data_IF_639987234723
#
_entry.id   IF_639987234723
#
_cell.length_a   1.000
_cell.length_b   1.000
_cell.length_c   1.000
_cell.angle_alpha   90.00
_cell.angle_beta   90.00
_cell.angle_gamma   90.00
#
_symmetry.space_group_name_H-M   'P 1'
#
loop_
_entity.id
_entity.type
_entity.pdbx_description
1 polymer ?
#
# COMPACT_ATOMS: atom_id res chain seq x y z
N UNK A 1 -7.55 -21.95 11.86
CA UNK A 1 -6.36 -21.36 12.21
C UNK A 1 -5.43 -22.08 13.48
N UNK A 2 -4.61 -22.94 13.63
CA UNK A 2 -4.75 -23.55 14.71
C UNK A 2 -3.14 -23.93 15.11
N UNK A 3 -1.99 -23.17 14.42
CA UNK A 3 -0.61 -22.60 14.71
C UNK A 3 -0.20 -21.55 14.32
N UNK A 4 1.02 -20.85 14.69
CA UNK A 4 1.65 -19.79 13.74
C UNK A 4 2.04 -20.36 12.68
N UNK A 5 2.00 -21.75 12.46
CA UNK A 5 2.39 -22.02 10.69
C UNK A 5 1.47 -21.82 9.96
N UNK A 6 0.23 -21.45 10.06
CA UNK A 6 -0.47 -21.36 9.33
C UNK A 6 -0.79 -19.81 8.90
N UNK A 7 0.03 -19.33 9.74
CA UNK A 7 -0.04 -17.53 9.60
C UNK A 7 1.29 -17.29 8.31
N UNK A 8 0.77 -16.30 7.56
CA UNK A 8 2.03 -15.57 6.92
C UNK A 8 1.82 -14.20 6.52
N UNK A 9 3.44 -14.17 7.43
CA UNK A 9 3.65 -12.53 7.33
C UNK A 9 4.45 -11.90 6.23
N UNK A 10 3.80 -10.86 5.06
CA UNK A 10 4.69 -10.48 4.15
C UNK A 10 4.92 -8.78 3.97
N UNK A 11 6.21 -8.72 4.81
CA UNK A 11 6.61 -7.45 4.83
C UNK A 11 7.08 -6.60 3.62
N UNK A 12 6.43 -5.32 3.87
CA UNK A 12 6.92 -4.55 2.44
C UNK A 12 7.71 -3.16 2.88
N UNK A 13 7.77 -2.38 3.96
CA UNK A 13 8.62 -1.74 4.16
C UNK A 13 9.34 -2.12 5.64
N UNK A 14 10.32 -1.61 5.66
CA UNK A 14 11.24 -1.24 6.50
C UNK A 14 11.65 0.41 6.79
N UNK A 15 10.49 0.44 7.85
CA UNK A 15 10.19 2.27 8.15
C UNK A 15 11.03 2.58 9.06
N UNK A 16 11.59 1.89 9.85
CA UNK A 16 12.55 2.80 10.69
C UNK A 16 13.68 1.68 10.88
N UNK A 17 14.93 2.18 11.64
CA UNK A 17 16.17 1.31 12.48
C UNK A 17 16.60 2.08 13.78
N UNK A 18 17.49 1.78 14.24
CA UNK A 18 17.68 2.78 15.81
C UNK A 18 18.11 4.21 15.38
N UNK A 19 18.25 4.65 14.52
CA UNK A 19 19.43 5.84 14.15
C UNK A 19 18.49 6.67 13.09
N UNK A 20 17.74 5.65 12.56
CA UNK A 20 17.46 6.29 10.72
C UNK A 20 15.95 5.60 10.82
N UNK A 21 15.23 7.00 9.98
CA UNK A 21 13.82 6.66 8.99
C UNK A 21 14.64 5.86 7.78
N UNK A 22 13.58 4.85 6.75
CA UNK A 22 14.05 4.20 5.83
C UNK A 22 13.09 5.22 4.32
N UNK A 23 12.67 6.33 4.66
CA UNK A 23 12.12 7.01 3.62
C UNK A 23 13.11 7.44 2.49
N UNK A 24 13.73 7.73 2.51
CA UNK A 24 14.89 8.50 1.52
C UNK A 24 15.33 6.78 0.31
N UNK A 25 14.96 5.52 0.65
CA UNK A 25 15.21 4.65 0.17
C UNK A 25 13.94 4.05 -0.51
N UNK A 26 14.02 3.83 -2.36
CA UNK A 26 13.15 3.26 -2.68
C UNK A 26 12.54 2.30 -2.38
N UNK A 27 11.44 1.73 -2.77
CA UNK A 27 10.30 0.79 -2.96
C UNK A 27 11.52 -0.50 -3.23
N UNK A 28 12.41 -0.72 -4.56
CA UNK A 28 13.00 -1.31 -4.38
C UNK A 28 14.11 -1.69 -3.60
N UNK A 29 14.44 -1.70 -3.32
CA UNK A 29 15.58 -1.48 -1.42
C UNK A 29 15.09 -2.29 -0.40
N UNK A 30 13.82 -1.32 -0.36
CA UNK A 30 12.82 -2.59 0.68
C UNK A 30 12.48 -3.68 0.49
N UNK A 31 11.89 -3.83 -0.52
CA UNK A 31 11.59 -5.21 -1.03
C UNK A 31 12.47 -6.16 -1.23
N UNK A 32 13.98 -5.90 -1.75
CA UNK A 32 14.94 -6.67 -1.51
C UNK A 32 15.46 -6.76 -0.49
N UNK A 33 16.28 -6.10 0.64
CA UNK A 33 16.51 -6.04 1.67
C UNK A 33 14.79 -6.72 2.75
N UNK A 34 13.83 -7.12 2.57
CA UNK A 34 13.05 -7.49 3.33
C UNK A 34 12.94 -8.85 2.85
N UNK A 35 13.56 -9.09 1.58
CA UNK A 35 13.55 -10.60 1.06
C UNK A 35 14.88 -10.80 1.66
N UNK A 36 16.19 -10.94 2.06
CA UNK A 36 16.88 -11.04 2.67
C UNK A 36 16.64 -11.50 4.04
N UNK A 37 15.81 -10.59 4.99
CA UNK A 37 14.96 -11.48 6.04
C UNK A 37 14.53 -12.84 6.15
N UNK A 38 13.71 -12.28 4.94
CA UNK A 38 12.26 -13.82 4.98
C UNK A 38 13.14 -14.96 3.88
N UNK A 39 14.12 -14.85 3.49
CA UNK A 39 15.04 -15.88 3.20
C UNK A 39 15.69 -16.49 4.52
N UNK A 40 15.95 -15.68 5.89
CA UNK A 40 16.86 -16.26 6.66
C UNK A 40 15.72 -16.53 7.93
N UNK A 41 14.50 -16.48 7.72
CA UNK A 41 13.20 -17.09 8.28
C UNK A 41 13.56 -18.53 8.30
N UNK A 42 13.53 -19.63 8.76
CA UNK A 42 13.53 -20.91 9.22
C UNK A 42 12.17 -21.70 9.60
N UNK A 43 11.23 -20.47 10.52
CA UNK A 43 10.29 -20.74 10.56
C UNK A 43 9.01 -21.07 9.12
N UNK A 44 9.41 -19.91 7.82
CA UNK A 44 8.76 -19.79 7.35
C UNK A 44 7.31 -18.71 7.21
N UNK A 45 7.00 -18.57 8.52
CA UNK A 45 6.34 -17.89 8.39
C UNK A 45 6.30 -16.17 7.74
N UNK A 46 7.68 -15.40 7.44
CA UNK A 46 7.89 -14.22 6.87
C UNK A 46 7.80 -15.13 5.11
N UNK A 47 7.10 -14.15 4.51
CA UNK A 47 6.57 -14.78 2.85
C UNK A 47 7.50 -12.93 1.93
N UNK A 48 8.57 -13.06 1.06
CA UNK A 48 8.79 -12.32 0.54
C UNK A 48 7.27 -11.78 -0.69
N UNK A 49 7.18 -10.54 -0.64
CA UNK A 49 6.53 -10.29 -1.73
C UNK A 49 6.71 -10.33 -3.29
N UNK A 50 5.37 -10.73 -3.93
CA UNK A 50 5.38 -11.01 -5.36
C UNK A 50 5.62 -9.64 -5.65
N UNK A 51 6.55 -8.87 -6.84
CA UNK A 51 6.12 -7.45 -7.38
C UNK A 51 7.36 -7.35 -8.80
N UNK A 52 6.07 -6.35 -9.44
CA UNK A 52 7.06 -6.19 -11.00
C UNK A 52 7.10 -4.77 -10.92
N UNK A 53 8.27 -4.52 -11.45
CA UNK A 53 8.43 -2.78 -12.09
C UNK A 53 8.08 -2.55 -13.25
N UNK A 54 7.98 -1.07 -13.56
CA UNK A 54 7.22 -0.75 -14.72
C UNK A 54 7.79 0.86 -14.90
N UNK A 55 8.00 0.46 -16.67
CA UNK A 55 8.16 2.13 -16.70
C UNK A 55 7.30 2.45 -17.84
N UNK A 56 6.28 3.74 -16.84
CA UNK A 56 4.98 4.21 -17.86
C UNK A 56 5.33 5.09 -18.98
N UNK A 57 6.83 4.92 -19.51
CA UNK A 57 7.21 5.75 -20.71
C UNK A 57 6.99 4.23 -21.90
N UNK A 58 7.27 3.28 -20.89
CA UNK A 58 7.54 1.87 -22.26
C UNK A 58 5.98 1.62 -22.69
N UNK A 59 5.76 1.36 -23.71
CA UNK A 59 4.25 0.88 -24.02
C UNK A 59 4.40 -0.85 -23.82
N UNK A 60 5.51 -1.22 -23.91
CA UNK A 60 6.03 -3.22 -23.81
C UNK A 60 5.63 -3.32 -21.78
N UNK A 61 6.33 -2.37 -21.03
CA UNK A 61 6.79 -3.02 -19.83
C UNK A 61 5.00 -2.51 -19.54
N UNK A 62 4.20 -1.45 -19.86
CA UNK A 62 2.52 -1.37 -19.60
C UNK A 62 1.75 -2.25 -19.97
N UNK A 63 2.54 -3.20 -20.89
CA UNK A 63 1.65 -4.33 -21.34
C UNK A 63 1.55 -5.53 -20.39
N UNK A 64 3.18 -5.80 -20.42
CA UNK A 64 3.66 -7.06 -19.67
C UNK A 64 2.77 -6.76 -18.15
N UNK A 65 2.75 -5.80 -17.32
CA UNK A 65 2.11 -5.03 -16.17
C UNK A 65 0.39 -5.63 -15.89
N UNK A 66 -0.12 -5.36 -16.92
CA UNK A 66 -1.21 -5.43 -17.09
C UNK A 66 -1.90 -7.24 -17.18
N UNK A 67 -0.79 -7.61 -17.88
CA UNK A 67 -0.59 -9.37 -18.49
C UNK A 67 -0.15 -9.79 -16.80
N UNK A 68 0.87 -9.53 -16.33
CA UNK A 68 0.77 -10.01 -15.02
C UNK A 68 0.16 -10.00 -14.04
N UNK A 69 -0.71 -8.70 -13.49
CA UNK A 69 -1.78 -8.56 -13.15
C UNK A 69 -3.11 -9.28 -13.27
N UNK A 70 -3.60 -9.64 -14.56
CA UNK A 70 -4.40 -9.86 -14.94
C UNK A 70 -4.05 -11.65 -14.59
N UNK A 71 -3.30 -12.81 -15.12
CA UNK A 71 -2.51 -13.76 -14.63
C UNK A 71 -2.87 -13.82 -12.73
N UNK A 72 -2.33 -12.93 -12.25
CA UNK A 72 -2.28 -12.95 -10.47
C UNK A 72 -3.86 -13.14 -10.11
N UNK A 73 -4.60 -12.08 -10.51
CA UNK A 73 -5.83 -12.31 -9.90
C UNK A 73 -6.76 -13.18 -10.67
N UNK A 74 -6.91 -13.70 -11.81
CA UNK A 74 -7.29 -14.69 -12.26
C UNK A 74 -6.85 -16.08 -11.42
N UNK A 75 -6.23 -16.60 -10.86
CA UNK A 75 -5.42 -17.21 -9.95
C UNK A 75 -5.61 -17.02 -8.62
N UNK A 76 -6.48 -15.84 -8.11
CA UNK A 76 -7.53 -15.66 -7.17
C UNK A 76 -7.00 -14.31 -6.21
N UNK A 77 -6.02 -13.95 -6.62
CA UNK A 77 -5.46 -12.71 -6.30
C UNK A 77 -6.09 -11.77 -5.92
N UNK A 78 -5.90 -10.71 -4.56
CA UNK A 78 -7.17 -9.45 -4.47
C UNK A 78 -6.67 -8.40 -5.43
N UNK A 79 -5.19 -8.15 -6.05
CA UNK A 79 -4.93 -7.17 -6.68
C UNK A 79 -3.62 -7.12 -6.84
N UNK A 80 -2.87 -5.56 -6.99
CA UNK A 80 -2.07 -4.82 -6.72
C UNK A 80 -2.04 -3.79 -6.04
N UNK A 81 -0.79 -3.08 -5.49
CA UNK A 81 -0.69 -1.81 -4.72
C UNK A 81 0.35 -1.04 -5.87
N UNK A 82 0.15 -0.38 -6.63
CA UNK A 82 1.36 0.33 -7.15
C UNK A 82 1.73 1.79 -6.44
N UNK A 83 2.92 1.70 -6.62
CA UNK A 83 3.72 2.57 -5.79
C UNK A 83 4.69 3.61 -6.65
N UNK A 84 4.92 5.15 -6.28
CA UNK A 84 6.40 5.52 -7.24
C UNK A 84 7.24 4.61 -6.67
N UNK A 85 8.30 4.91 -7.53
CA UNK A 85 9.72 4.50 -7.01
C UNK A 85 10.41 4.42 -5.74
N UNK A 86 10.42 5.89 -5.57
CA UNK A 86 11.09 6.75 -4.38
C UNK A 86 9.79 6.73 -3.67
N UNK A 87 9.65 6.63 -2.35
CA UNK A 87 8.89 6.82 -1.27
C UNK A 87 8.27 7.65 -1.16
N UNK A 88 8.81 8.91 -1.06
CA UNK A 88 8.38 9.96 -0.91
C UNK A 88 8.50 10.96 -2.83
N UNK A 89 7.42 10.79 -3.44
CA UNK A 89 7.75 11.52 -4.78
C UNK A 89 7.04 12.35 -4.67
N UNK A 90 7.92 13.39 -5.34
CA UNK A 90 6.66 14.62 -5.67
C UNK A 90 6.50 15.17 -7.45
N UNK A 91 5.37 14.95 -7.96
CA UNK A 91 4.94 15.66 -9.00
C UNK A 91 4.71 17.08 -9.35
N UNK A 92 4.28 17.45 -10.57
CA UNK A 92 3.83 19.22 -10.81
C UNK A 92 3.33 19.74 -9.67
N UNK A 93 2.73 18.89 -8.73
CA UNK A 93 1.50 19.90 -8.08
C UNK A 93 1.83 19.34 -6.27
N UNK A 94 3.24 18.69 -5.89
CA UNK A 94 4.06 18.80 -4.85
C UNK A 94 3.78 16.99 -4.60
N UNK A 95 3.86 16.95 -3.66
CA UNK A 95 3.59 15.35 -3.21
C UNK A 95 2.79 14.42 -3.84
N UNK A 96 2.90 13.29 -4.44
CA UNK A 96 1.92 12.77 -5.02
C UNK A 96 1.73 11.13 -4.23
N UNK A 97 0.36 10.62 -4.52
CA UNK A 97 -0.04 9.25 -3.74
C UNK A 97 1.14 8.63 -3.38
N UNK A 98 1.30 8.16 -2.29
CA UNK A 98 2.22 7.39 -1.81
C UNK A 98 2.00 5.86 -2.39
N UNK A 99 0.81 5.03 -2.54
CA UNK A 99 0.36 3.85 -3.14
C UNK A 99 -1.05 3.78 -3.66
N UNK A 100 -1.38 3.10 -4.79
CA UNK A 100 -2.99 3.38 -4.91
C UNK A 100 -3.37 1.45 -5.34
N UNK A 101 -4.23 1.11 -4.45
CA UNK A 101 -4.95 0.02 -4.76
C UNK A 101 -5.64 -0.20 -6.16
N UNK A 102 -5.16 -1.23 -6.89
CA UNK A 102 -5.97 -1.73 -8.23
C UNK A 102 -6.35 -3.31 -8.18
N UNK A 103 -7.30 -3.12 -7.77
CA UNK A 103 -8.51 -4.77 -7.13
C UNK A 103 -8.74 -5.53 -8.58
N UNK A 104 -8.72 -6.70 -8.38
CA UNK A 104 -9.02 -7.82 -9.46
C UNK A 104 -10.56 -7.74 -9.50
N UNK A 105 -10.71 -7.87 -10.74
CA UNK A 105 -12.53 -8.01 -11.21
C UNK A 105 -13.46 -9.02 -10.22
N UNK A 106 -13.11 -9.98 -9.81
CA UNK A 106 -13.75 -11.79 -8.90
C UNK A 106 -13.73 -10.94 -7.52
N UNK A 107 -12.21 -10.29 -7.19
CA UNK A 107 -12.31 -9.87 -5.68
C UNK A 107 -13.23 -8.71 -5.39
N UNK A 108 -13.53 -8.14 -6.77
CA UNK A 108 -14.29 -6.75 -6.01
C UNK A 108 -15.88 -7.15 -6.20
N UNK A 109 -16.41 -8.28 -6.62
CA UNK A 109 -17.69 -8.77 -5.99
C UNK A 109 -18.02 -9.03 -4.66
N UNK A 110 -16.81 -9.18 -4.06
CA UNK A 110 -16.79 -9.67 -2.43
C UNK A 110 -17.38 -7.76 -1.82
N UNK A 111 -16.61 -6.96 -2.41
CA UNK A 111 -16.74 -5.32 -2.02
C UNK A 111 -17.71 -4.93 -2.39
N UNK A 112 -18.49 -5.39 -3.84
CA UNK A 112 -19.20 -4.15 -4.40
C UNK A 112 -20.89 -5.32 -4.67
N UNK A 113 -20.72 -6.37 -4.62
CA UNK A 113 -21.91 -7.53 -4.03
C UNK A 113 -21.72 -7.78 -6.18
N UNK A 114 -22.35 -9.39 -6.15
CA UNK A 114 -21.70 -10.24 -7.03
C UNK A 114 -22.63 -9.87 -8.43
N UNK A 115 -23.78 -8.69 -8.71
CA UNK A 115 -23.61 -8.05 -9.50
C UNK A 115 -23.08 -6.95 -9.87
N UNK A 116 -22.63 -6.50 -9.20
CA UNK A 116 -21.83 -5.04 -9.57
C UNK A 116 -21.10 -4.77 -10.78
N UNK A 117 -21.05 -6.02 -11.72
CA UNK A 117 -20.36 -5.75 -13.17
C UNK A 117 -21.30 -5.85 -14.08
N UNK A 118 -23.22 -5.85 -13.64
CA UNK A 118 -24.04 -5.56 -15.07
C UNK A 118 -23.62 -4.04 -15.41
N UNK A 119 -24.05 -3.93 -16.58
CA UNK A 119 -24.27 -3.02 -17.29
C UNK A 119 -24.54 -1.29 -16.56
N UNK A 120 -26.14 -1.54 -16.14
CA UNK A 120 -26.48 -0.48 -15.14
C UNK A 120 -26.24 -0.76 -13.85
N UNK A 121 -25.08 -1.71 -12.81
CA UNK A 121 -24.59 -0.87 -11.50
C UNK A 121 -23.10 -0.60 -12.02
N UNK A 122 -22.30 -0.90 -12.99
CA UNK A 122 -21.31 -0.51 -13.13
C UNK A 122 -21.15 0.81 -13.70
N UNK A 123 -22.18 1.70 -14.65
CA UNK A 123 -22.27 2.54 -14.88
C UNK A 123 -22.75 4.28 -13.79
N UNK A 124 -23.60 2.97 -12.48
CA UNK A 124 -23.84 4.02 -11.33
C UNK A 124 -22.56 3.76 -10.59
N UNK A 125 -21.26 2.90 -10.72
CA UNK A 125 -20.39 2.80 -9.75
C UNK A 125 -19.20 3.64 -10.46
N UNK A 126 -19.11 4.01 -11.60
CA UNK A 126 -18.30 4.27 -11.88
C UNK A 126 -18.28 6.15 -11.63
N UNK A 127 -19.44 6.70 -11.21
CA UNK A 127 -19.27 7.34 -10.54
C UNK A 127 -19.35 8.02 -9.00
N UNK A 128 -17.68 7.54 -9.22
CA UNK A 128 -17.51 7.53 -7.40
C UNK A 128 -16.29 8.40 -7.18
N UNK A 129 -16.30 9.27 -5.97
CA UNK A 129 -15.66 10.14 -5.68
C UNK A 129 -14.24 9.50 -4.83
N UNK A 130 -13.35 9.77 -5.33
CA UNK A 130 -12.12 9.43 -4.29
C UNK A 130 -11.13 10.40 -3.90
N UNK A 131 -11.41 11.64 -3.91
CA UNK A 131 -11.08 13.14 -3.22
C UNK A 131 -10.51 12.95 -2.18
N UNK A 132 -11.38 12.74 -0.94
CA UNK A 132 -11.96 12.31 0.78
C UNK A 132 -10.95 11.04 0.86
N UNK A 133 -10.86 10.12 0.50
CA UNK A 133 -10.13 8.79 0.57
C UNK A 133 -8.52 9.81 0.20
N UNK A 134 -8.51 10.11 -0.82
CA UNK A 134 -6.97 10.46 -1.54
C UNK A 134 -6.71 11.93 -0.33
N UNK A 135 -7.26 12.35 0.36
CA UNK A 135 -6.92 13.85 1.08
C UNK A 135 -6.42 13.41 2.31
N UNK A 136 -7.41 12.45 3.20
CA UNK A 136 -7.28 11.43 4.06
C UNK A 136 -6.10 10.55 4.03
N UNK A 137 -5.95 9.72 3.38
CA UNK A 137 -4.39 8.87 2.98
C UNK A 137 -3.04 10.07 2.81
N UNK A 138 -3.04 11.34 2.37
CA UNK A 138 -2.06 12.12 2.39
C UNK A 138 -1.80 12.31 3.64
N UNK A 139 -3.06 12.88 4.64
CA UNK A 139 -2.49 13.68 6.24
C UNK A 139 -2.31 12.50 6.61
N UNK A 140 -2.75 11.32 6.93
CA UNK A 140 -2.45 10.04 7.72
C UNK A 140 -1.00 9.74 7.30
N UNK A 141 -0.46 9.82 5.92
CA UNK A 141 0.77 9.42 5.79
C UNK A 141 1.65 10.34 6.03
N UNK A 142 1.50 11.54 6.02
CA UNK A 142 2.33 12.98 6.50
C UNK A 142 2.58 12.80 8.32
N UNK A 143 1.37 12.19 8.62
CA UNK A 143 1.58 11.97 10.27
C UNK A 143 2.33 11.02 10.79
N UNK A 144 2.11 9.60 9.49
CA UNK A 144 2.80 9.00 9.70
C UNK A 144 4.64 8.78 9.52
N UNK A 145 5.00 9.34 9.01
CA UNK A 145 6.21 9.93 8.37
C UNK A 145 6.75 10.59 9.86
N UNK A 146 5.83 11.78 10.16
CA UNK A 146 6.35 12.99 11.26
C UNK A 146 6.92 12.27 12.37
N UNK A 147 5.77 10.89 13.48
CA UNK A 147 5.84 10.42 14.28
C UNK A 147 7.14 9.42 14.22
N UNK A 148 7.84 9.31 13.13
CA UNK A 148 8.51 7.91 12.92
C UNK A 148 9.86 8.90 13.12
N UNK A 149 9.83 9.79 12.20
CA UNK A 149 10.73 10.95 12.65
C UNK A 149 11.74 11.45 14.19
N UNK A 150 10.00 12.09 14.61
CA UNK A 150 10.41 12.04 16.02
C UNK A 150 10.70 11.38 16.95
N UNK A 151 10.03 9.99 16.54
CA UNK A 151 10.60 8.58 17.43
C UNK A 151 12.19 8.72 17.30
N UNK A 152 12.62 8.65 16.26
CA UNK A 152 13.94 7.92 15.76
C UNK A 152 15.06 9.27 16.43
N UNK A 153 14.30 10.92 16.46
CA UNK A 153 15.25 11.97 16.48
C UNK A 153 15.20 11.84 18.49
N UNK A 154 14.43 10.75 18.80
CA UNK A 154 14.10 10.39 20.75
C UNK A 154 13.50 11.72 21.11
N UNK A 155 12.68 12.48 20.45
CA UNK A 155 11.81 13.97 20.79
C UNK A 155 10.89 12.71 21.94
N UNK A 156 10.52 13.77 22.92
CA UNK A 156 9.59 13.23 24.18
C UNK A 156 8.16 12.72 23.66
N UNK A 157 7.97 11.40 24.06
CA UNK A 157 6.78 10.65 23.45
C UNK A 157 5.36 11.28 23.35
N UNK A 158 5.19 12.24 24.33
CA UNK A 158 3.83 12.81 23.88
C UNK A 158 4.05 13.89 22.45
N UNK A 159 5.38 14.20 21.30
CA UNK A 159 5.57 14.60 20.31
C UNK A 159 4.90 13.05 19.53
N UNK A 160 5.43 12.31 20.37
CA UNK A 160 5.58 11.16 18.75
C UNK A 160 3.98 11.04 18.86
N UNK A 161 3.15 10.80 19.63
CA UNK A 161 2.16 10.42 19.70
C UNK A 161 1.07 11.46 19.33
N UNK A 162 0.85 12.85 19.20
CA UNK A 162 0.18 13.91 18.68
C UNK A 162 0.21 13.37 17.24
N UNK A 163 1.69 12.73 16.77
CA UNK A 163 0.66 12.35 15.46
C UNK A 163 0.38 10.89 15.47
N UNK A 164 0.86 10.17 16.07
CA UNK A 164 0.02 8.87 16.13
C UNK A 164 -1.31 8.98 16.37
N UNK A 165 -2.12 9.90 17.76
CA UNK A 165 -3.20 9.75 17.40
C UNK A 165 -4.17 10.58 16.71
N UNK A 166 -3.14 11.72 15.96
CA UNK A 166 -3.64 12.08 14.09
C UNK A 166 -4.00 11.22 13.63
N UNK A 167 -3.28 10.14 13.58
CA UNK A 167 -3.50 9.29 12.09
C UNK A 167 -5.08 8.80 12.49
N UNK A 168 -5.03 7.80 14.11
CA UNK A 168 -6.03 7.45 14.36
C UNK A 168 -7.64 7.88 14.85
N UNK A 169 -7.30 9.26 14.56
CA UNK A 169 -8.52 10.92 14.85
C UNK A 169 -8.83 10.81 13.35
N UNK A 170 -8.40 10.83 12.19
CA UNK A 170 -8.46 10.66 10.80
C UNK A 170 -8.81 9.50 10.67
N UNK A 171 -9.07 8.20 10.67
CA UNK A 171 -9.63 6.97 10.28
C UNK A 171 -11.11 6.81 11.15
N UNK A 172 -11.44 7.90 12.05
CA UNK A 172 -12.89 7.92 12.42
C UNK A 172 -13.83 9.26 11.04
N UNK A 173 -12.79 9.74 10.31
CA UNK A 173 -13.80 10.43 9.19
C UNK A 173 -14.31 9.46 8.46
N UNK A 174 -15.49 9.79 8.26
CA UNK A 174 -17.22 9.22 7.25
C UNK A 174 -16.12 9.32 6.14
N UNK A 175 -16.03 8.25 5.30
CA UNK A 175 -15.24 7.58 4.33
C UNK A 175 -16.15 6.54 3.43
N UNK A 176 -16.49 6.45 1.95
CA UNK A 176 -17.04 5.16 1.54
C UNK A 176 -15.89 3.62 1.63
N UNK A 177 -16.79 2.89 2.88
CA UNK A 177 -15.90 1.78 3.22
C UNK A 177 -15.60 0.84 1.77
N UNK A 178 -15.92 1.41 0.75
CA UNK A 178 -15.72 0.16 -0.48
C UNK A 178 -14.58 0.93 -0.86
N UNK A 179 -14.01 2.04 -0.54
CA UNK A 179 -12.72 2.63 -1.43
C UNK A 179 -11.35 2.10 -1.04
#
# INVERSE_FOLDING_TARGET
VDSINDLRIAPFHLLASEVETHFDKNHLWHIETLKTLCNADESKVLSAINFKTVDLKDVESKSDAVDWWLEMTQKGGEGMVVKPLDFIARGKRGVIQPAVKCRGKEYLRIIYGIEYDLPENLERLRKRSVSGKRSLAFREFALGIESLERFVKREPLRRVHEAVFGVLALESEPVDPRL
#
